data_IF_047519801437
#
_entry.id   IF_047519801437
#
_cell.length_a   1.000
_cell.length_b   1.000
_cell.length_c   1.000
_cell.angle_alpha   90.00
_cell.angle_beta   90.00
_cell.angle_gamma   90.00
#
_symmetry.space_group_name_H-M   'P 1'
#
loop_
_entity.id
_entity.type
_entity.pdbx_description
1 polymer ?
#
# COMPACT_ATOMS: atom_id res chain seq x y z
N UNK A 1 -16.83 33.61 -7.80
CA UNK A 1 -17.07 32.51 -6.61
C UNK A 1 -16.83 31.09 -7.91
N UNK A 2 -15.27 30.70 -8.23
CA UNK A 2 -14.72 29.59 -9.41
C UNK A 2 -15.26 28.37 -8.40
N UNK A 3 -15.59 27.33 -9.11
CA UNK A 3 -14.95 25.85 -8.53
C UNK A 3 -13.93 25.52 -9.35
N UNK A 4 -13.11 25.11 -8.33
CA UNK A 4 -12.11 24.73 -8.20
C UNK A 4 -12.24 23.20 -8.40
N UNK A 5 -11.96 22.22 -9.28
CA UNK A 5 -11.91 20.68 -10.16
C UNK A 5 -11.33 20.08 -8.69
N UNK A 6 -11.87 19.32 -8.46
CA UNK A 6 -11.38 18.47 -7.19
C UNK A 6 -11.05 16.99 -8.47
N UNK A 7 -9.30 17.23 -7.77
CA UNK A 7 -8.53 16.31 -8.75
C UNK A 7 -8.31 15.07 -7.71
N UNK A 8 -9.55 13.88 -7.31
CA UNK A 8 -9.67 13.22 -6.42
C UNK A 8 -8.50 12.05 -7.53
N UNK A 9 -7.11 11.95 -6.91
CA UNK A 9 -6.49 10.52 -7.80
C UNK A 9 -6.85 9.57 -6.68
N UNK A 10 -7.91 9.23 -7.27
CA UNK A 10 -8.93 7.81 -7.37
C UNK A 10 -7.02 7.04 -8.40
N UNK A 11 -6.86 6.23 -7.46
CA UNK A 11 -6.25 4.82 -8.22
C UNK A 11 -6.45 5.07 -9.81
N UNK A 12 -5.21 5.33 -10.35
CA UNK A 12 -5.43 5.65 -12.17
C UNK A 12 -6.31 3.91 -12.35
N UNK A 13 -6.92 4.47 -12.96
CA UNK A 13 -8.01 3.23 -14.05
C UNK A 13 -7.20 1.67 -14.08
N UNK A 14 -7.05 1.23 -13.68
CA UNK A 14 -7.12 -0.38 -13.89
C UNK A 14 -8.94 -1.16 -14.73
N UNK A 15 -9.31 0.09 -15.20
CA UNK A 15 -10.41 -0.57 -15.64
C UNK A 15 -10.80 -0.56 -17.22
N UNK A 16 -10.97 -2.10 -17.53
CA UNK A 16 -11.52 -2.46 -18.80
C UNK A 16 -11.09 -2.15 -20.32
N UNK A 17 -10.10 -1.26 -20.56
CA UNK A 17 -9.57 -0.70 -21.52
C UNK A 17 -8.37 -1.55 -22.60
N UNK A 18 -8.03 -2.55 -21.99
CA UNK A 18 -6.83 -3.45 -22.00
C UNK A 18 -6.88 -4.52 -22.81
N UNK A 19 -7.92 -5.26 -23.80
CA UNK A 19 -8.10 -6.01 -24.60
C UNK A 19 -7.88 -5.79 -25.81
N UNK A 20 -7.61 -4.64 -26.39
CA UNK A 20 -7.26 -4.57 -27.64
C UNK A 20 -5.60 -3.88 -27.94
N UNK A 21 -4.42 -3.63 -27.44
CA UNK A 21 -3.62 -3.00 -27.79
C UNK A 21 -2.79 -3.85 -28.18
N UNK A 22 -2.25 -4.81 -28.68
CA UNK A 22 -0.76 -5.38 -28.90
C UNK A 22 -0.03 -4.25 -28.80
N UNK A 23 0.27 -4.06 -27.47
CA UNK A 23 1.74 -3.51 -27.00
C UNK A 23 2.48 -4.50 -26.44
N UNK A 24 4.14 -4.20 -26.23
CA UNK A 24 5.14 -4.96 -25.77
C UNK A 24 4.84 -5.44 -24.48
N UNK A 25 3.80 -6.59 -24.12
CA UNK A 25 3.75 -6.73 -22.94
C UNK A 25 4.98 -6.95 -22.00
N UNK A 26 4.89 -6.74 -20.76
CA UNK A 26 6.07 -6.65 -19.86
C UNK A 26 5.63 -8.70 -19.93
N UNK A 27 7.04 -8.92 -20.06
CA UNK A 27 7.10 -10.59 -19.65
C UNK A 27 7.33 -11.10 -18.59
N UNK A 28 5.79 -10.97 -17.70
CA UNK A 28 5.85 -11.21 -16.44
C UNK A 28 6.75 -13.14 -15.82
N UNK A 29 6.84 -13.66 -17.28
CA UNK A 29 7.22 -15.12 -17.24
C UNK A 29 8.55 -14.90 -17.20
N UNK A 30 9.18 -14.12 -17.42
CA UNK A 30 11.08 -13.74 -17.34
C UNK A 30 11.44 -13.49 -15.60
N UNK A 31 10.56 -12.51 -15.03
CA UNK A 31 11.00 -11.71 -13.83
C UNK A 31 10.17 -12.99 -12.74
N UNK A 32 9.49 -13.96 -12.88
CA UNK A 32 8.76 -14.93 -12.46
C UNK A 32 9.68 -15.48 -11.95
N UNK A 33 10.65 -16.05 -12.61
CA UNK A 33 11.61 -16.97 -12.29
C UNK A 33 12.65 -16.90 -11.29
N UNK A 34 13.08 -15.48 -11.64
CA UNK A 34 14.23 -14.57 -10.80
C UNK A 34 13.36 -14.35 -9.10
N UNK A 35 12.77 -14.05 -9.30
CA UNK A 35 11.55 -14.25 -7.96
C UNK A 35 11.42 -15.17 -7.70
N UNK A 36 11.29 -16.21 -7.94
CA UNK A 36 10.90 -17.59 -6.94
C UNK A 36 12.43 -17.84 -6.39
N UNK A 37 13.69 -17.53 -7.00
CA UNK A 37 15.00 -18.03 -6.11
C UNK A 37 14.95 -17.10 -5.04
N UNK A 38 14.32 -15.74 -4.94
CA UNK A 38 14.75 -14.90 -3.98
C UNK A 38 13.61 -14.62 -3.23
N UNK A 39 12.13 -15.97 -2.96
CA UNK A 39 11.38 -16.89 -2.23
C UNK A 39 10.04 -15.65 -2.59
N UNK A 40 9.55 -15.37 -3.75
CA UNK A 40 8.33 -15.27 -3.91
C UNK A 40 7.68 -15.48 -5.29
N UNK A 41 6.65 -16.13 -4.69
CA UNK A 41 5.44 -16.92 -5.45
C UNK A 41 4.40 -16.19 -6.09
N UNK A 42 4.57 -16.24 -7.62
CA UNK A 42 3.40 -15.49 -8.61
C UNK A 42 1.73 -16.15 -7.49
N UNK A 43 0.68 -15.24 -7.54
CA UNK A 43 0.00 -15.17 -7.25
C UNK A 43 -1.42 -15.10 -8.03
N UNK A 44 -0.60 -14.15 -9.72
CA UNK A 44 -1.50 -14.23 -10.34
C UNK A 44 -0.73 -12.88 -10.95
N UNK A 45 -1.13 -13.06 -12.60
CA UNK A 45 -0.04 -12.23 -13.42
C UNK A 45 0.37 -10.38 -12.62
N UNK A 46 1.83 -9.92 -12.97
CA UNK A 46 2.28 -8.93 -11.99
C UNK A 46 2.03 -9.06 -10.27
N UNK A 47 1.64 -10.06 -9.96
CA UNK A 47 1.60 -9.62 -8.48
C UNK A 47 2.19 -11.47 -7.59
N UNK A 48 2.86 -10.83 -6.76
CA UNK A 48 3.90 -11.42 -5.90
C UNK A 48 3.54 -11.79 -4.70
N UNK A 49 3.96 -12.87 -3.89
CA UNK A 49 3.59 -13.12 -2.49
C UNK A 49 4.83 -13.50 -1.78
N UNK A 50 5.53 -13.02 -1.40
CA UNK A 50 6.64 -13.84 -0.50
C UNK A 50 6.16 -15.43 0.27
N UNK A 51 6.78 -16.37 0.06
CA UNK A 51 7.47 -17.24 0.60
C UNK A 51 7.54 -17.66 2.45
N UNK A 52 8.49 -16.76 2.35
CA UNK A 52 8.40 -16.24 3.89
C UNK A 52 7.70 -15.49 4.43
N UNK A 53 6.48 -15.39 3.98
CA UNK A 53 5.42 -13.86 4.88
C UNK A 53 4.88 -15.09 6.02
N UNK A 54 4.17 -14.73 6.80
CA UNK A 54 3.96 -15.13 8.10
C UNK A 54 2.00 -15.48 8.03
N UNK A 55 1.75 -15.72 8.96
CA UNK A 55 0.21 -15.77 9.34
C UNK A 55 -0.14 -14.08 9.92
N UNK A 56 1.02 -13.27 10.30
CA UNK A 56 0.51 -12.39 10.63
C UNK A 56 0.96 -10.70 10.07
N UNK A 57 2.27 -11.28 8.82
CA UNK A 57 2.29 -10.30 8.00
C UNK A 57 2.70 -10.97 6.51
N UNK A 58 2.03 -10.65 5.71
CA UNK A 58 2.19 -10.59 3.87
C UNK A 58 2.83 -9.76 3.21
N UNK A 59 3.48 -10.18 2.44
CA UNK A 59 4.93 -8.99 1.66
C UNK A 59 3.90 -9.50 -0.04
N UNK A 60 4.30 -8.57 -0.47
CA UNK A 60 3.70 -8.30 -2.05
C UNK A 60 4.28 -7.81 -2.83
N UNK A 61 4.84 -8.17 -4.14
CA UNK A 61 5.64 -7.12 -4.96
C UNK A 61 4.51 -7.07 -6.35
N UNK A 62 3.85 -5.98 -6.66
CA UNK A 62 3.57 -5.51 -7.76
C UNK A 62 4.29 -4.71 -8.71
N UNK A 63 4.08 -5.60 -10.19
CA UNK A 63 4.36 -4.80 -11.35
C UNK A 63 3.70 -4.50 -12.29
N UNK A 64 3.84 -3.74 -13.31
CA UNK A 64 3.01 -3.10 -14.51
C UNK A 64 3.82 -2.21 -15.27
N UNK A 65 2.89 -1.47 -15.78
CA UNK A 65 3.38 -0.62 -17.17
C UNK A 65 1.91 0.12 -17.05
N UNK A 66 2.59 1.77 -16.99
CA UNK A 66 1.50 3.05 -17.07
C UNK A 66 1.24 3.15 -18.32
N UNK A 67 0.16 4.23 -18.42
CA UNK A 67 -0.02 4.22 -19.95
C UNK A 67 0.64 5.00 -20.43
N UNK A 68 2.00 5.57 -20.08
CA UNK A 68 2.62 6.12 -20.79
C UNK A 68 4.10 4.90 -21.15
N UNK A 69 3.58 4.09 -21.07
CA UNK A 69 4.72 2.42 -21.09
C UNK A 69 5.84 2.46 -20.23
N UNK A 70 5.71 3.29 -19.49
CA UNK A 70 6.58 3.19 -18.42
C UNK A 70 6.40 2.08 -17.52
N UNK A 71 7.69 1.30 -16.72
CA UNK A 71 7.71 0.45 -15.90
C UNK A 71 7.02 0.90 -14.28
N UNK A 72 6.05 0.31 -13.73
CA UNK A 72 6.25 0.22 -12.38
C UNK A 72 6.22 -0.28 -11.10
N UNK A 73 6.96 -0.52 -10.63
CA UNK A 73 7.06 -1.53 -9.49
C UNK A 73 6.56 -0.66 -7.81
N UNK A 74 5.87 -2.15 -6.67
CA UNK A 74 5.37 -1.44 -5.51
C UNK A 74 5.85 -2.68 -4.79
N UNK A 75 5.55 -2.21 -3.61
CA UNK A 75 5.12 -3.44 -2.99
C UNK A 75 4.20 -2.96 -1.55
N UNK A 76 3.69 -3.64 -1.05
CA UNK A 76 3.00 -3.90 0.71
C UNK A 76 3.24 -5.22 1.15
N UNK A 77 2.92 -4.30 2.65
CA UNK A 77 2.92 -5.08 3.80
C UNK A 77 1.74 -5.21 4.25
N UNK A 78 0.76 -6.60 4.65
CA UNK A 78 -0.48 -6.60 5.18
C UNK A 78 -0.44 -7.68 6.02
N UNK A 79 -1.22 -7.65 7.44
CA UNK A 79 -1.92 -7.78 8.45
C UNK A 79 -3.20 -8.17 7.71
N UNK A 80 -3.80 -9.10 7.25
CA UNK A 80 -5.10 -9.83 6.89
C UNK A 80 -6.52 -9.22 7.28
N UNK A 81 -6.24 -9.00 8.33
CA UNK A 81 -7.19 -8.44 9.87
C UNK A 81 -7.58 -7.00 9.76
N UNK A 82 -6.35 -6.69 9.99
CA UNK A 82 -6.09 -5.21 10.16
C UNK A 82 -6.34 -4.44 8.58
N UNK A 83 -6.27 -5.14 7.31
CA UNK A 83 -6.35 -4.67 6.40
C UNK A 83 -8.06 -4.66 5.87
N UNK A 84 -8.93 -5.51 6.20
CA UNK A 84 -10.03 -6.04 5.95
C UNK A 84 -10.73 -4.78 6.70
N UNK A 85 -10.32 -4.78 8.09
CA UNK A 85 -10.51 -3.41 9.23
C UNK A 85 -10.51 -2.47 8.52
N UNK A 86 -9.22 -1.99 8.06
CA UNK A 86 -8.93 -0.89 7.49
C UNK A 86 -10.15 -0.01 6.14
N UNK A 87 -10.43 -1.52 5.06
CA UNK A 87 -11.30 -1.30 3.79
C UNK A 87 -12.94 -0.97 4.75
N UNK A 88 -12.92 -2.00 5.44
CA UNK A 88 -13.97 -1.59 6.37
C UNK A 88 -14.44 0.38 6.65
N UNK A 89 -13.45 0.39 7.53
CA UNK A 89 -13.55 1.68 8.14
C UNK A 89 -13.65 2.66 7.10
N UNK A 90 -12.81 2.09 6.00
CA UNK A 90 -12.83 3.68 4.54
C UNK A 90 -14.07 3.80 4.06
N UNK A 91 -14.75 2.31 3.81
CA UNK A 91 -16.53 2.11 3.08
C UNK A 91 -17.61 2.96 3.91
N UNK A 92 -17.07 2.92 5.21
CA UNK A 92 -18.27 3.40 6.45
C UNK A 92 -17.84 4.83 6.48
N UNK A 93 -16.69 5.19 6.83
CA UNK A 93 -16.39 6.95 7.21
C UNK A 93 -15.94 7.49 5.98
N UNK A 94 -15.29 6.94 4.99
CA UNK A 94 -14.84 7.39 3.52
C UNK A 94 -16.08 8.31 2.98
N UNK A 95 -15.93 8.90 1.88
CA UNK A 95 -16.34 9.54 0.98
C UNK A 95 -17.61 8.39 0.39
N UNK A 96 -18.47 8.45 -0.39
CA UNK A 96 -19.32 6.80 -0.85
C UNK A 96 -18.59 6.56 -2.20
N UNK A 97 -18.18 7.18 -2.72
CA UNK A 97 -17.60 6.45 -3.84
C UNK A 97 -16.23 5.50 -3.45
N UNK A 98 -16.03 5.30 -2.13
CA UNK A 98 -15.28 4.39 -1.64
C UNK A 98 -16.04 3.03 -1.74
N UNK A 99 -17.23 3.01 -1.35
CA UNK A 99 -17.94 1.59 -1.72
C UNK A 99 -17.95 1.26 -3.43
N UNK A 100 -17.51 1.64 -4.43
CA UNK A 100 -17.53 1.51 -5.58
C UNK A 100 -16.13 0.55 -5.59
N UNK A 101 -14.98 1.64 -5.19
CA UNK A 101 -13.68 1.13 -5.18
C UNK A 101 -13.40 -0.27 -4.14
N UNK A 102 -14.04 -0.16 -3.44
CA UNK A 102 -14.23 -1.76 -2.41
C UNK A 102 -15.28 -2.77 -3.34
N UNK A 103 -15.91 -2.43 -3.81
CA UNK A 103 -16.65 -3.57 -4.39
C UNK A 103 -15.96 -4.47 -5.71
N UNK A 104 -15.01 -3.48 -6.14
CA UNK A 104 -14.02 -3.54 -7.15
C UNK A 104 -12.72 -4.48 -7.10
N UNK A 105 -12.23 -4.45 -5.87
CA UNK A 105 -10.98 -4.96 -5.18
C UNK A 105 -11.08 -6.25 -4.36
N UNK A 106 -10.43 -7.27 -4.92
CA UNK A 106 -9.89 -8.63 -4.36
C UNK A 106 -8.99 -8.86 -3.02
N UNK A 107 -9.74 -8.43 -1.82
CA UNK A 107 -8.88 -7.98 -0.38
C UNK A 107 -8.16 -9.30 -0.02
N UNK A 108 -8.72 -10.46 -0.85
CA UNK A 108 -7.69 -11.83 -0.98
C UNK A 108 -6.57 -11.56 -1.30
N UNK A 109 -6.34 -11.37 -2.69
CA UNK A 109 -5.06 -11.17 -3.06
C UNK A 109 -4.27 -9.79 -3.43
N UNK A 110 -4.86 -8.76 -3.21
CA UNK A 110 -4.25 -7.48 -2.80
C UNK A 110 -3.77 -6.55 -1.49
N UNK A 111 -2.73 -5.97 -1.69
CA UNK A 111 -2.41 -4.53 -0.46
C UNK A 111 -3.44 -3.71 -0.49
N UNK A 112 -4.19 -3.20 0.20
CA UNK A 112 -4.24 -1.97 -0.07
C UNK A 112 -3.33 -0.42 0.38
N UNK A 113 -2.25 -1.12 0.87
CA UNK A 113 -1.21 0.04 0.96
C UNK A 113 -0.11 -0.53 0.57
N UNK A 114 0.15 0.49 -0.34
CA UNK A 114 1.20 -0.17 -1.74
C UNK A 114 2.20 1.06 -1.36
N UNK A 115 3.41 0.83 -1.86
CA UNK A 115 4.43 1.82 -1.73
C UNK A 115 5.27 1.68 -3.09
N UNK A 116 5.70 2.80 -3.65
CA UNK A 116 6.29 2.59 -4.98
C UNK A 116 7.50 2.25 -4.84
N UNK A 117 8.51 1.69 -5.61
CA UNK A 117 9.91 1.82 -5.20
C UNK A 117 10.95 2.72 -5.64
N UNK A 118 10.28 3.98 -6.18
CA UNK A 118 10.61 5.36 -6.23
C UNK A 118 10.70 6.10 -4.56
N UNK A 119 9.62 5.28 -3.45
CA UNK A 119 9.87 6.18 -2.43
C UNK A 119 10.70 5.63 -1.56
N UNK A 120 11.52 4.66 -2.00
CA UNK A 120 12.91 4.45 -1.48
C UNK A 120 14.33 5.07 -1.32
N UNK A 121 13.47 6.38 -2.38
CA UNK A 121 14.77 7.55 -2.65
C UNK A 121 14.68 8.07 -1.35
N UNK A 122 16.13 7.85 -0.37
CA UNK A 122 16.72 8.89 0.57
C UNK A 122 17.46 10.03 0.27
N UNK A 123 18.57 9.23 -0.78
CA UNK A 123 19.84 10.29 -1.11
C UNK A 123 20.56 9.40 -2.62
N UNK A 124 19.74 8.73 -3.33
CA UNK A 124 20.73 7.64 -4.33
C UNK A 124 20.82 8.40 -5.84
N UNK A 125 21.49 8.36 -6.57
CA UNK A 125 20.93 8.74 -7.65
C UNK A 125 20.62 7.44 -8.48
N UNK A 126 20.57 6.52 -7.90
CA UNK A 126 20.36 5.05 -8.48
C UNK A 126 18.96 4.91 -8.04
N UNK A 127 18.06 5.77 -8.27
CA UNK A 127 16.66 5.77 -8.14
C UNK A 127 16.25 4.62 -8.63
N UNK A 128 15.07 4.16 -8.99
CA UNK A 128 14.30 2.83 -9.39
C UNK A 128 14.17 3.52 -10.34
N UNK A 129 14.91 3.36 -12.47
CA UNK A 129 14.95 4.31 -12.46
C UNK A 129 13.58 4.17 -13.98
N UNK A 130 13.31 5.54 -14.61
CA UNK A 130 11.66 5.54 -15.41
C UNK A 130 12.47 4.90 -16.26
N UNK A 131 12.23 3.52 -16.51
CA UNK A 131 12.35 2.25 -17.53
C UNK A 131 10.81 2.31 -18.31
N UNK A 132 11.54 2.80 -19.83
CA UNK A 132 10.05 3.21 -21.15
C UNK A 132 10.38 1.02 -21.38
N UNK A 133 9.39 0.97 -21.00
CA UNK A 133 9.14 -0.81 -21.80
C UNK A 133 9.66 -1.12 -22.85
N UNK A 134 9.11 -0.12 -24.05
CA UNK A 134 9.27 -0.59 -25.84
C UNK A 134 10.90 -0.53 -25.42
N UNK A 135 11.79 -0.02 -24.95
CA UNK A 135 12.96 0.71 -24.71
C UNK A 135 13.78 -0.02 -24.55
N UNK A 136 13.54 -1.07 -23.73
CA UNK A 136 14.59 -1.99 -22.94
C UNK A 136 14.44 -3.54 -23.17
N UNK A 137 15.28 -4.38 -23.04
CA UNK A 137 15.34 -5.44 -23.59
C UNK A 137 14.56 -6.21 -22.26
N UNK A 138 13.51 -7.70 -22.23
CA UNK A 138 13.07 -8.55 -21.19
C UNK A 138 14.23 -8.59 -19.97
N UNK A 139 15.87 -9.46 -20.02
CA UNK A 139 17.06 -9.16 -19.36
C UNK A 139 17.31 -8.34 -18.73
N UNK A 140 17.22 -7.08 -19.42
CA UNK A 140 17.90 -5.66 -18.67
C UNK A 140 17.10 -5.02 -17.62
N UNK A 141 15.48 -5.40 -17.93
CA UNK A 141 14.61 -4.85 -17.28
C UNK A 141 14.17 -5.90 -15.90
N UNK A 142 14.72 -7.13 -15.68
CA UNK A 142 14.73 -8.35 -15.00
C UNK A 142 16.16 -8.00 -13.92
N UNK A 143 17.13 -8.14 -14.77
CA UNK A 143 18.27 -7.75 -14.02
C UNK A 143 18.44 -5.96 -12.87
N UNK A 144 17.79 -5.26 -13.36
CA UNK A 144 17.50 -4.29 -13.08
C UNK A 144 16.72 -4.18 -11.80
N UNK A 145 15.08 -4.94 -12.09
CA UNK A 145 14.50 -4.80 -10.92
C UNK A 145 15.15 -6.17 -9.86
N UNK A 146 15.32 -7.17 -10.05
CA UNK A 146 16.14 -8.15 -9.39
C UNK A 146 17.57 -7.65 -8.72
N UNK A 147 18.15 -6.82 -9.19
CA UNK A 147 19.16 -5.95 -8.39
C UNK A 147 18.67 -4.84 -7.26
N UNK A 148 17.64 -4.38 -7.62
CA UNK A 148 16.87 -2.88 -6.86
C UNK A 148 16.45 -3.81 -5.58
N UNK A 149 15.08 -4.91 -5.95
CA UNK A 149 14.79 -5.51 -4.94
C UNK A 149 15.91 -6.15 -3.81
N UNK A 150 16.86 -6.91 -4.31
CA UNK A 150 18.05 -7.52 -3.38
C UNK A 150 18.77 -6.37 -2.81
N UNK A 151 19.20 -5.35 -3.19
CA UNK A 151 20.18 -4.69 -2.58
C UNK A 151 19.40 -3.07 -1.48
N UNK A 152 18.00 -3.02 -1.84
CA UNK A 152 17.52 -1.66 -1.39
C UNK A 152 15.78 -2.42 -0.73
N UNK A 153 15.30 -3.11 -1.76
CA UNK A 153 13.67 -3.50 -0.90
C UNK A 153 14.05 -4.59 0.53
N UNK A 154 14.75 -5.73 -0.26
CA UNK A 154 14.88 -6.67 0.58
C UNK A 154 15.40 -6.25 2.10
N UNK A 155 16.43 -5.75 2.67
CA UNK A 155 16.83 -5.34 3.61
C UNK A 155 16.01 -4.61 4.12
N UNK A 156 15.15 -3.70 3.97
CA UNK A 156 13.82 -2.86 4.93
C UNK A 156 13.12 -4.09 4.83
N UNK A 157 12.45 -4.51 4.05
CA UNK A 157 10.98 -5.22 4.24
C UNK A 157 10.89 -6.95 4.79
N UNK A 158 12.53 -7.19 4.80
CA UNK A 158 12.40 -8.98 5.24
C UNK A 158 12.37 -9.24 6.53
N UNK A 159 12.88 -7.90 7.73
CA UNK A 159 12.75 -8.69 8.72
C UNK A 159 11.06 -7.80 9.49
N UNK A 160 9.93 -7.77 8.53
CA UNK A 160 8.64 -7.29 9.31
C UNK A 160 7.86 -8.44 9.18
N UNK A 161 8.29 -9.41 10.07
CA UNK A 161 7.40 -10.85 10.39
C UNK A 161 6.35 -10.56 10.99
N UNK A 162 6.24 -10.14 12.00
CA UNK A 162 5.31 -10.28 13.03
C UNK A 162 4.50 -8.81 13.02
N UNK A 163 3.44 -8.63 14.06
CA UNK A 163 2.92 -7.78 14.60
C UNK A 163 3.38 -6.39 14.74
N UNK A 164 4.53 -6.56 15.93
CA UNK A 164 5.32 -5.49 16.72
C UNK A 164 6.09 -5.07 15.57
N UNK A 165 7.04 -5.39 14.88
CA UNK A 165 7.66 -4.45 13.37
C UNK A 165 7.24 -4.46 12.94
N UNK A 166 5.29 -5.02 12.41
CA UNK A 166 4.77 -4.51 11.55
C UNK A 166 4.17 -3.28 11.98
N UNK A 167 3.65 -2.68 13.29
CA UNK A 167 3.33 -1.70 13.85
C UNK A 167 4.01 -0.44 13.90
N UNK A 168 5.42 -1.07 14.34
CA UNK A 168 6.38 0.01 14.43
C UNK A 168 6.37 0.69 12.72
N UNK A 169 6.56 -0.38 11.53
CA UNK A 169 7.00 0.45 10.21
C UNK A 169 5.12 1.12 10.17
N UNK A 170 4.21 0.88 10.50
CA UNK A 170 2.98 0.96 10.42
C UNK A 170 2.80 2.64 10.81
N UNK A 171 3.54 2.88 12.04
CA UNK A 171 3.68 4.15 12.56
C UNK A 171 4.42 5.06 12.33
N UNK A 172 5.72 4.52 11.79
CA UNK A 172 7.13 5.37 10.90
C UNK A 172 6.61 6.50 10.34
N UNK A 173 7.44 7.54 10.51
CA UNK A 173 6.92 8.80 9.56
C UNK A 173 8.39 8.75 8.31
N UNK A 174 9.14 7.72 8.14
CA UNK A 174 10.42 7.74 7.52
C UNK A 174 9.95 6.71 5.97
N UNK A 175 10.75 7.18 5.38
CA UNK A 175 10.76 6.55 3.84
C UNK A 175 11.07 4.83 4.13
N UNK A 176 10.09 3.97 3.24
CA UNK A 176 9.03 4.60 2.56
C UNK A 176 7.27 4.88 2.83
N UNK A 177 7.82 5.06 4.24
CA UNK A 177 6.22 4.95 4.43
C UNK A 177 5.80 6.64 5.21
N UNK A 178 5.98 7.43 4.81
CA UNK A 178 6.16 8.86 4.93
C UNK A 178 4.90 9.40 5.07
N UNK A 179 4.10 9.61 6.21
CA UNK A 179 2.84 10.18 6.34
C UNK A 179 2.86 11.41 5.31
N UNK A 180 2.86 11.95 4.91
CA UNK A 180 3.17 13.11 4.34
C UNK A 180 2.40 12.92 2.59
N UNK A 181 3.23 11.67 2.09
CA UNK A 181 3.41 11.18 0.83
C UNK A 181 2.86 9.71 0.56
N UNK A 182 2.59 9.31 1.80
CA UNK A 182 1.66 7.46 1.94
C UNK A 182 -0.18 8.06 1.37
N UNK A 183 -0.50 6.83 -0.03
CA UNK A 183 -1.20 6.84 -0.25
C UNK A 183 -2.37 6.80 1.11
N UNK A 184 -3.79 6.60 1.33
CA UNK A 184 -4.72 6.05 2.09
C UNK A 184 -4.24 6.26 3.80
N UNK A 185 -4.42 6.79 4.00
CA UNK A 185 -3.68 7.86 5.39
C UNK A 185 -5.40 6.88 6.57
N UNK A 186 -6.59 7.36 6.30
CA UNK A 186 -7.41 6.24 7.12
C UNK A 186 -7.15 4.95 7.00
N UNK A 187 -6.91 4.10 5.42
CA UNK A 187 -6.44 3.13 6.16
C UNK A 187 -5.54 2.26 6.81
N UNK A 188 -4.48 3.52 6.62
CA UNK A 188 -3.44 3.19 7.38
C UNK A 188 -3.60 3.18 9.16
N UNK A 189 -4.41 4.35 9.38
CA UNK A 189 -5.06 4.81 11.02
C UNK A 189 -5.52 3.62 11.41
N UNK A 190 -6.99 3.02 10.55
CA UNK A 190 -7.28 2.12 11.13
C UNK A 190 -6.75 0.61 11.15
N UNK A 191 -5.74 0.75 10.49
CA UNK A 191 -4.49 -0.58 10.37
C UNK A 191 -3.97 -0.68 11.81
N UNK A 192 -2.69 0.62 11.98
CA UNK A 192 -2.72 0.89 13.37
C UNK A 192 -3.47 0.60 14.40
N UNK A 193 -4.50 0.89 14.09
CA UNK A 193 -5.72 0.46 15.84
C UNK A 193 -5.69 -1.04 15.79
N UNK A 194 -6.07 -1.49 14.67
CA UNK A 194 -6.02 -2.98 14.57
C UNK A 194 -5.02 -3.65 15.11
N UNK A 195 -3.88 -3.43 14.65
CA UNK A 195 -2.50 -3.80 14.90
C UNK A 195 -1.92 -3.69 16.72
N UNK A 196 -2.38 -2.53 16.44
CA UNK A 196 -2.00 -1.96 18.35
C UNK A 196 -3.00 -2.84 19.09
N UNK A 197 -4.26 -2.96 18.71
CA UNK A 197 -5.07 -3.55 19.55
C UNK A 197 -4.70 -5.29 19.70
N UNK A 198 -4.47 -5.92 18.65
CA UNK A 198 -4.31 -7.60 18.78
C UNK A 198 -2.82 -7.57 19.52
N UNK A 199 -2.03 -6.02 19.96
CA UNK A 199 -0.90 -6.34 20.93
C UNK A 199 -0.80 -6.34 21.78
N UNK A 200 -2.39 -6.20 22.27
CA UNK A 200 -2.43 -5.94 24.01
C UNK A 200 -2.50 -4.39 24.02
N UNK A 201 -2.56 -3.64 22.93
CA UNK A 201 -2.25 -1.97 23.92
C UNK A 201 -3.58 -1.24 24.00
N UNK A 202 -3.59 -0.42 25.23
CA UNK A 202 -4.64 0.31 24.99
C UNK A 202 -5.23 1.42 24.26
N UNK A 203 -6.37 1.66 24.56
CA UNK A 203 -7.10 2.67 23.75
C UNK A 203 -6.40 3.95 23.65
N UNK A 204 -5.61 4.01 25.08
CA UNK A 204 -4.98 5.43 25.27
C UNK A 204 -3.26 5.51 24.42
N UNK A 205 -2.74 4.20 24.72
CA UNK A 205 -1.60 4.20 24.34
C UNK A 205 -1.73 4.15 22.61
N UNK A 206 -2.76 3.37 22.09
CA UNK A 206 -3.17 3.91 20.52
C UNK A 206 -3.44 5.10 20.11
N UNK A 207 -4.00 5.88 21.02
CA UNK A 207 -4.33 7.40 20.21
C UNK A 207 -2.55 8.44 20.55
N UNK A 208 -1.64 7.96 21.53
CA UNK A 208 -0.71 8.76 21.67
C UNK A 208 -0.12 8.01 20.95
N UNK A 209 0.01 7.02 20.25
CA UNK A 209 1.27 6.49 18.57
C UNK A 209 0.50 7.59 17.10
N UNK A 210 -0.83 8.17 17.57
CA UNK A 210 -1.28 8.71 16.33
C UNK A 210 -1.13 10.35 16.89
N UNK A 211 -1.07 10.69 17.74
CA UNK A 211 -1.13 12.22 18.20
C UNK A 211 0.15 13.07 17.48
N UNK A 212 1.30 12.21 17.19
CA UNK A 212 2.56 13.01 16.11
C UNK A 212 2.36 13.77 15.24
N UNK A 213 1.31 12.62 14.43
CA UNK A 213 0.67 12.93 12.74
C UNK A 213 -0.65 13.20 13.10
N UNK A 214 -1.43 13.74 13.77
CA UNK A 214 -2.87 14.23 13.98
C UNK A 214 -2.80 15.61 12.45
N UNK A 215 -2.00 16.74 12.49
CA UNK A 215 -2.14 17.53 11.54
C UNK A 215 -1.86 17.20 10.03
N UNK A 216 -1.08 15.74 9.51
CA UNK A 216 -0.79 14.97 8.62
C UNK A 216 -2.14 14.20 8.36
N UNK A 217 -2.64 13.91 9.21
CA UNK A 217 -3.90 13.09 8.85
C UNK A 217 -5.32 13.80 8.46
N UNK A 218 -5.71 15.08 9.37
CA UNK A 218 -6.64 15.41 9.31
C UNK A 218 -6.61 16.33 8.13
N UNK A 219 -5.08 17.06 7.75
CA UNK A 219 -5.14 17.64 6.63
C UNK A 219 -5.48 16.62 5.18
N UNK A 220 -5.34 15.66 5.00
CA UNK A 220 -5.83 14.47 4.01
C UNK A 220 -7.35 13.88 4.56
N UNK A 221 -7.69 13.66 5.48
CA UNK A 221 -9.26 13.73 5.94
C UNK A 221 -10.26 14.42 5.32
N UNK A 222 -9.86 15.99 5.43
CA UNK A 222 -10.57 16.82 4.87
C UNK A 222 -11.36 16.75 3.66
N UNK A 223 -10.69 15.70 3.41
CA UNK A 223 -11.03 15.86 1.44
C UNK A 223 -11.72 14.29 1.51
N UNK A 224 -11.54 13.33 2.20
CA UNK A 224 -11.84 12.09 2.34
C UNK A 224 -13.07 10.92 3.31
N UNK A 225 -13.16 11.61 4.33
CA UNK A 225 -14.30 11.72 5.16
C UNK A 225 -15.18 12.32 4.63
N UNK A 226 -16.43 11.33 5.55
CA UNK A 226 -17.78 11.74 5.36
C UNK A 226 -18.34 12.92 6.55
N UNK A 227 -19.53 13.45 6.42
CA UNK A 227 -19.85 14.39 7.24
C UNK A 227 -20.06 13.49 8.57
N UNK A 228 -20.03 12.21 8.98
CA UNK A 228 -19.80 11.58 10.23
C UNK A 228 -18.98 11.71 11.01
N UNK A 229 -17.84 12.16 9.94
CA UNK A 229 -16.50 12.24 10.80
C UNK A 229 -15.76 13.80 10.72
N UNK A 230 -15.71 14.32 11.71
CA UNK A 230 -15.79 16.03 11.86
C UNK A 230 -14.23 15.96 12.21
N UNK A 231 -13.19 15.14 12.73
CA UNK A 231 -11.97 15.13 13.17
C UNK A 231 -11.37 13.90 13.17
N UNK A 232 -10.02 13.73 13.68
CA UNK A 232 -8.96 12.86 13.98
C UNK A 232 -9.66 11.98 14.88
N UNK A 233 -9.54 12.58 16.26
CA UNK A 233 -9.98 12.11 17.69
C UNK A 233 -11.40 11.22 17.52
N UNK A 234 -12.27 11.85 17.01
CA UNK A 234 -13.55 10.84 16.58
C UNK A 234 -13.42 9.98 15.77
N UNK A 235 -12.61 10.01 14.78
CA UNK A 235 -11.81 8.74 13.92
C UNK A 235 -11.61 7.79 14.53
N UNK A 236 -10.75 7.48 15.47
CA UNK A 236 -10.23 7.30 16.37
C UNK A 236 -10.69 6.18 17.07
N UNK A 237 -11.71 7.25 17.91
CA UNK A 237 -12.63 6.74 18.93
C UNK A 237 -13.79 5.94 18.65
N UNK A 238 -13.94 6.27 16.78
CA UNK A 238 -14.99 5.11 16.18
C UNK A 238 -14.45 4.21 15.70
N UNK A 239 -12.65 3.79 15.69
CA UNK A 239 -12.10 3.14 15.05
C UNK A 239 -12.00 1.86 16.36
N UNK A 240 -11.60 2.42 17.52
CA UNK A 240 -11.13 2.00 18.66
C UNK A 240 -12.93 0.90 19.05
N UNK A 241 -13.95 1.57 19.03
CA UNK A 241 -15.20 1.09 19.30
C UNK A 241 -15.65 -0.18 18.66
N UNK A 242 -15.24 0.14 17.11
CA UNK A 242 -15.58 -0.71 16.31
C UNK A 242 -14.81 -1.95 16.33
N UNK A 243 -13.63 -1.85 16.42
CA UNK A 243 -12.42 -3.16 16.75
C UNK A 243 -12.88 -3.65 17.96
N UNK A 244 -13.32 -3.18 18.74
CA UNK A 244 -13.76 -3.84 19.87
C UNK A 244 -15.48 -5.11 20.03
N UNK A 245 -15.65 -4.36 19.01
CA UNK A 245 -17.32 -5.18 19.00
C UNK A 245 -16.53 -6.59 17.89
N UNK A 246 -15.18 -6.44 17.53
CA UNK A 246 -14.83 -7.54 16.95
C UNK A 246 -14.17 -8.60 17.79
N UNK A 247 -13.82 -8.71 18.84
CA UNK A 247 -12.75 -9.20 19.73
C UNK A 247 -14.28 -10.31 20.39
#
# INVERSE_FOLDING_TARGET
MERAGIAICLGRRLSQQDENMRLNVFEDTLIQKELAVIGYDRLRKSVYRATWSTAEVEHFLYFGQDSRQYFTAQFGLRNPDAQKFGIEAMVKYGHPNFQLWAKERDVVVECSMTFHFASLDKFSRTSFPRVRVPDTSGDELVNLVMGFVVRNLLPIIKSIIDLETYLAFLVADLEPNRWLVSSNHMIRVAQIVAVAAQLGRSDAEIKELLKPYDCQIEKRMRHIANDTVTGIDMYVDKLLSDWALRA
#
